data_IF_439636724932
#
_entry.id   IF_439636724932
#
_cell.length_a   1.000
_cell.length_b   1.000
_cell.length_c   1.000
_cell.angle_alpha   90.00
_cell.angle_beta   90.00
_cell.angle_gamma   90.00
#
_symmetry.space_group_name_H-M   'P 1'
#
loop_
_entity.id
_entity.type
_entity.pdbx_description
1 polymer ?
#
# COMPACT_ATOMS: atom_id res chain seq x y z
N UNK A 1 -17.91 10.20 -10.36
CA UNK A 1 -18.57 8.98 -9.12
C UNK A 1 -18.19 9.43 -8.65
N UNK A 2 -18.99 8.98 -7.66
CA UNK A 2 -19.28 8.81 -5.61
C UNK A 2 -18.49 7.48 -5.50
N UNK A 3 -17.39 8.55 -4.72
CA UNK A 3 -16.66 7.33 -3.32
C UNK A 3 -17.68 5.96 -2.89
N UNK A 4 -19.19 6.50 -2.59
CA UNK A 4 -19.89 5.78 -2.17
C UNK A 4 -20.62 4.56 -2.86
N UNK A 5 -20.12 3.91 -3.91
CA UNK A 5 -20.75 3.28 -5.04
C UNK A 5 -21.63 2.40 -3.99
N UNK A 6 -20.87 0.84 -4.18
CA UNK A 6 -21.58 -0.62 -3.72
C UNK A 6 -21.96 -0.72 -2.49
N UNK A 7 -20.65 0.32 -1.42
CA UNK A 7 -19.99 0.10 -0.34
C UNK A 7 -21.09 0.44 0.74
N UNK A 8 -21.76 1.54 0.98
CA UNK A 8 -22.96 2.15 1.69
C UNK A 8 -24.12 1.39 1.75
N UNK A 9 -24.26 0.51 0.82
CA UNK A 9 -25.70 -0.53 1.39
C UNK A 9 -25.23 -1.74 2.38
N UNK A 10 -26.31 -1.54 3.35
CA UNK A 10 -26.39 -2.58 4.52
C UNK A 10 -27.05 -3.83 3.72
N UNK A 11 -26.58 -4.34 2.86
CA UNK A 11 -27.56 -5.72 1.99
C UNK A 11 -26.54 -5.63 0.33
N UNK A 12 -25.45 -6.03 0.86
CA UNK A 12 -24.43 -6.75 0.62
C UNK A 12 -24.83 -8.19 -0.28
N UNK A 13 -25.58 -8.48 -1.38
CA UNK A 13 -25.21 -9.69 -1.81
C UNK A 13 -23.67 -10.61 -2.18
N UNK A 14 -23.97 -11.51 -1.86
CA UNK A 14 -22.66 -12.11 -2.07
C UNK A 14 -22.55 -12.90 -3.25
N UNK A 15 -21.96 -13.20 -4.61
CA UNK A 15 -22.04 -13.64 -5.39
C UNK A 15 -21.64 -14.98 -5.56
N UNK A 16 -22.76 -15.62 -5.90
CA UNK A 16 -22.40 -17.28 -6.13
C UNK A 16 -21.63 -17.84 -7.00
N UNK A 17 -21.73 -17.14 -8.03
CA UNK A 17 -21.17 -17.38 -9.67
C UNK A 17 -20.33 -16.37 -9.85
N UNK A 18 -19.21 -17.24 -10.99
CA UNK A 18 -18.17 -15.75 -11.31
C UNK A 18 -18.42 -14.50 -12.05
N UNK A 19 -18.01 -13.35 -11.30
CA UNK A 19 -18.76 -12.13 -11.22
C UNK A 19 -17.58 -11.33 -11.25
N UNK A 20 -17.03 -10.93 -12.98
CA UNK A 20 -15.85 -10.06 -12.94
C UNK A 20 -16.18 -8.31 -12.71
N UNK A 21 -17.73 -8.45 -12.66
CA UNK A 21 -18.07 -7.12 -12.76
C UNK A 21 -18.32 -6.44 -11.59
N UNK A 22 -18.20 -7.28 -10.56
CA UNK A 22 -18.37 -6.88 -8.88
C UNK A 22 -16.86 -6.22 -9.03
N UNK A 23 -15.29 -5.89 -9.53
CA UNK A 23 -14.68 -5.17 -9.46
C UNK A 23 -15.20 -3.75 -9.37
N UNK A 24 -14.48 -3.23 -8.36
CA UNK A 24 -15.15 -1.43 -8.69
C UNK A 24 -14.22 -0.68 -8.77
N UNK A 25 -13.60 -0.03 -9.72
CA UNK A 25 -12.37 0.95 -9.90
C UNK A 25 -12.21 2.07 -9.48
N UNK A 26 -11.20 2.58 -8.02
CA UNK A 26 -11.22 3.96 -8.04
C UNK A 26 -9.80 4.93 -8.82
N UNK A 27 -10.37 5.66 -9.30
CA UNK A 27 -9.53 6.77 -9.85
C UNK A 27 -8.30 6.83 -8.96
N UNK A 28 -6.92 6.68 -9.23
CA UNK A 28 -5.97 7.33 -8.70
C UNK A 28 -5.75 8.83 -9.06
N UNK A 29 -6.39 9.63 -9.68
CA UNK A 29 -5.89 10.95 -10.01
C UNK A 29 -6.59 11.73 -8.59
N UNK A 30 -7.94 11.29 -8.29
CA UNK A 30 -8.63 12.04 -7.27
C UNK A 30 -8.06 12.02 -5.92
N UNK A 31 -6.72 11.00 -5.62
CA UNK A 31 -5.92 11.31 -4.67
C UNK A 31 -4.71 11.71 -5.07
N UNK A 32 -4.32 11.66 -6.12
CA UNK A 32 -3.06 12.87 -6.43
C UNK A 32 -3.35 14.04 -6.62
N UNK A 33 -4.91 14.66 -7.62
CA UNK A 33 -5.22 15.92 -6.95
C UNK A 33 -5.10 16.79 -5.49
N UNK A 34 -5.73 15.42 -4.67
CA UNK A 34 -5.92 16.30 -3.47
C UNK A 34 -4.55 16.40 -2.39
N UNK A 35 -3.60 16.06 -3.31
CA UNK A 35 -1.91 15.80 -2.32
C UNK A 35 -1.27 17.42 -3.61
N UNK A 36 -1.61 17.82 -4.48
CA UNK A 36 -1.35 19.05 -4.98
C UNK A 36 -0.77 18.41 -5.86
N UNK A 37 -0.61 17.25 -6.47
CA UNK A 37 0.43 16.52 -7.54
C UNK A 37 0.26 17.00 -8.82
N UNK A 38 1.01 17.02 -9.57
CA UNK A 38 1.20 17.84 -11.01
C UNK A 38 2.08 17.15 -11.37
N UNK A 39 1.72 16.03 -12.58
CA UNK A 39 2.54 15.47 -13.48
C UNK A 39 3.81 16.11 -14.12
N UNK A 40 3.54 17.16 -14.25
CA UNK A 40 4.22 17.63 -15.37
C UNK A 40 5.97 19.06 -14.28
N UNK A 41 5.69 18.89 -12.92
CA UNK A 41 6.17 19.75 -12.02
C UNK A 41 8.10 19.33 -12.17
N UNK A 42 9.25 19.62 -12.75
CA UNK A 42 10.27 19.51 -13.14
C UNK A 42 10.63 19.22 -11.61
N UNK A 43 11.24 18.62 -11.00
CA UNK A 43 11.61 18.34 -9.98
C UNK A 43 11.44 17.02 -8.99
N UNK A 44 9.77 17.27 -9.23
CA UNK A 44 8.83 16.17 -8.17
C UNK A 44 9.01 14.87 -8.70
N UNK A 45 9.07 14.17 -7.52
CA UNK A 45 9.59 12.14 -8.02
C UNK A 45 8.22 12.00 -8.73
N UNK A 46 8.15 11.23 -9.87
CA UNK A 46 7.09 10.69 -10.24
C UNK A 46 6.16 9.95 -9.22
N UNK A 47 4.95 9.59 -8.81
CA UNK A 47 4.21 8.64 -8.06
C UNK A 47 3.61 7.69 -8.59
N UNK A 48 3.57 7.51 -9.94
CA UNK A 48 3.56 6.02 -10.81
C UNK A 48 5.02 5.47 -11.04
N UNK A 49 5.82 5.67 -10.28
CA UNK A 49 7.63 4.55 -9.94
C UNK A 49 7.25 4.00 -8.67
N UNK A 50 6.66 2.83 -8.91
CA UNK A 50 6.16 1.74 -7.64
C UNK A 50 5.04 0.74 -8.02
N UNK A 51 4.84 0.09 -6.91
CA UNK A 51 4.04 -1.19 -7.01
C UNK A 51 2.92 -1.22 -5.94
N UNK A 52 1.98 -1.45 -5.36
CA UNK A 52 1.04 -2.25 -4.70
C UNK A 52 0.72 -3.43 -4.97
N UNK A 53 1.37 -3.98 -4.03
CA UNK A 53 1.84 -5.66 -3.38
C UNK A 53 0.39 -5.79 -2.46
N UNK A 54 -0.67 -6.44 -3.33
CA UNK A 54 -2.02 -7.37 -2.23
C UNK A 54 -1.56 -8.72 -2.13
N UNK A 55 -1.77 -9.45 -0.38
CA UNK A 55 -1.89 -10.80 -1.10
C UNK A 55 -3.30 -10.66 -0.25
N UNK A 56 -3.69 -12.11 -0.99
CA UNK A 56 -5.44 -12.34 -0.61
C UNK A 56 -5.08 -14.27 0.14
N UNK A 57 -5.67 -14.19 1.16
CA UNK A 57 -5.31 -15.36 1.84
C UNK A 57 -6.22 -16.26 1.92
N UNK A 58 -7.64 -16.27 1.03
CA UNK A 58 -8.74 -17.15 1.05
C UNK A 58 -8.99 -17.21 -0.48
N UNK A 59 -8.32 -17.37 -1.33
CA UNK A 59 -8.60 -17.80 -2.03
C UNK A 59 -9.25 -19.30 -2.72
N UNK A 60 -10.11 -19.31 -3.42
CA UNK A 60 -10.69 -20.85 -3.55
C UNK A 60 -11.63 -21.04 -4.73
N UNK A 61 -11.19 -22.16 -5.09
CA UNK A 61 -12.28 -22.99 -6.42
C UNK A 61 -12.67 -24.20 -6.10
N UNK A 62 -13.39 -24.27 -7.71
CA UNK A 62 -13.42 -26.25 -7.43
C UNK A 62 -12.48 -26.70 -8.79
N UNK A 63 -12.13 -27.59 -9.11
CA UNK A 63 -11.49 -28.24 -9.47
C UNK A 63 -12.06 -28.97 -10.76
N UNK A 64 -12.28 -30.01 -11.98
CA UNK A 64 -13.06 -30.44 -12.33
C UNK A 64 -13.98 -31.92 -12.10
N UNK A 65 -13.62 -31.89 -10.99
CA UNK A 65 -14.40 -32.97 -10.06
C UNK A 65 -15.05 -32.85 -8.55
N UNK A 66 -15.21 -31.13 -8.27
CA UNK A 66 -15.87 -30.37 -8.12
C UNK A 66 -15.14 -30.44 -6.67
N UNK A 67 -13.71 -30.58 -6.71
CA UNK A 67 -13.22 -31.06 -4.88
C UNK A 67 -12.34 -29.26 -5.01
N UNK A 68 -12.66 -28.63 -3.66
CA UNK A 68 -12.09 -27.01 -3.44
C UNK A 68 -10.82 -27.35 -3.54
N UNK A 69 -10.32 -26.56 -4.41
CA UNK A 69 -8.86 -26.02 -4.31
C UNK A 69 -9.18 -24.73 -3.25
N UNK A 70 -7.73 -24.35 -2.59
CA UNK A 70 -7.02 -23.25 -1.85
C UNK A 70 -5.73 -23.15 -2.40
N UNK A 71 -5.77 -21.44 -2.19
CA UNK A 71 -4.30 -20.78 -2.37
C UNK A 71 -4.35 -19.64 -1.78
N UNK A 72 -2.93 -19.20 -1.78
CA UNK A 72 -2.61 -17.82 -1.21
C UNK A 72 -2.58 -16.98 -2.35
N UNK A 73 -2.56 -16.22 -3.00
CA UNK A 73 -2.89 -14.81 -3.73
C UNK A 73 -1.65 -13.99 -3.43
N UNK A 74 -1.11 -13.05 -4.88
CA UNK A 74 -0.56 -11.98 -4.82
C UNK A 74 -0.85 -11.20 -6.23
N UNK A 75 -1.11 -10.39 -5.86
CA UNK A 75 -1.34 -9.47 -6.68
C UNK A 75 -0.27 -7.89 -6.75
N UNK A 76 0.44 -7.71 -7.88
CA UNK A 76 1.82 -6.81 -8.05
C UNK A 76 0.71 -5.79 -9.28
N UNK A 77 0.10 -4.72 -8.53
CA UNK A 77 -0.79 -3.88 -9.39
C UNK A 77 0.17 -2.68 -9.16
N UNK A 78 0.55 -2.03 -11.09
CA UNK A 78 1.92 -0.74 -10.91
C UNK A 78 1.27 0.57 -10.81
N UNK A 79 1.76 1.00 -9.95
CA UNK A 79 1.58 2.58 -9.66
C UNK A 79 1.29 3.39 -10.92
N UNK A 80 1.74 3.28 -11.94
CA UNK A 80 1.43 3.43 -13.34
C UNK A 80 -0.19 3.27 -13.70
N UNK A 81 -1.00 1.81 -13.19
CA UNK A 81 -2.53 2.05 -13.36
C UNK A 81 -3.47 3.01 -13.21
N UNK A 82 -4.08 3.31 -14.34
CA UNK A 82 -5.37 4.64 -13.77
C UNK A 82 -6.28 4.55 -12.53
N UNK A 83 -6.36 2.98 -12.26
CA UNK A 83 -7.28 2.77 -11.30
C UNK A 83 -6.77 2.12 -10.01
N UNK A 84 -7.18 2.03 -8.73
CA UNK A 84 -6.62 1.16 -7.69
C UNK A 84 -8.22 0.32 -7.24
N UNK A 85 -7.95 -0.98 -7.22
CA UNK A 85 -9.06 -1.63 -6.77
C UNK A 85 -10.05 -1.12 -5.23
N UNK A 86 -11.18 -1.47 -5.12
CA UNK A 86 -11.77 -0.82 -4.24
C UNK A 86 -11.85 -2.39 -3.13
N UNK A 87 -11.22 -2.77 -2.46
CA UNK A 87 -10.93 -3.78 -1.33
C UNK A 87 -11.90 -4.56 -1.16
N UNK A 88 -13.03 -3.97 -0.84
CA UNK A 88 -15.05 -4.97 -0.60
C UNK A 88 -14.68 -5.52 -1.51
N UNK A 89 -15.24 -4.62 -2.98
CA UNK A 89 -15.42 -5.59 -4.25
C UNK A 89 -14.04 -6.56 -4.85
N UNK A 90 -13.22 -6.22 -4.35
CA UNK A 90 -12.26 -7.34 -4.68
C UNK A 90 -12.34 -8.41 -3.80
N UNK A 91 -12.97 -8.54 -2.28
CA UNK A 91 -13.21 -9.79 -1.76
C UNK A 91 -14.18 -10.05 -2.46
N UNK A 92 -15.79 -9.63 -2.42
CA UNK A 92 -16.58 -10.01 -3.36
C UNK A 92 -16.72 -11.05 -4.79
N UNK A 93 -15.48 -10.52 -5.09
CA UNK A 93 -15.04 -10.77 -6.94
C UNK A 93 -14.33 -12.17 -6.36
N UNK A 94 -13.41 -12.36 -5.59
CA UNK A 94 -12.76 -13.27 -4.93
C UNK A 94 -13.93 -14.55 -4.29
N UNK A 95 -15.18 -13.96 -3.65
CA UNK A 95 -16.04 -15.46 -3.44
C UNK A 95 -16.77 -15.60 -4.60
N UNK A 96 -16.65 -14.42 -5.34
CA UNK A 96 -18.03 -14.98 -6.48
C UNK A 96 -17.15 -16.36 -7.09
N UNK A 97 -15.66 -16.96 -7.30
CA UNK A 97 -15.13 -18.04 -8.09
C UNK A 97 -15.15 -19.15 -6.79
N UNK A 98 -15.49 -19.65 -5.56
CA UNK A 98 -15.37 -20.64 -4.64
C UNK A 98 -16.48 -21.74 -5.00
N UNK A 99 -17.47 -21.44 -6.13
CA UNK A 99 -18.22 -22.46 -6.58
C UNK A 99 -17.84 -22.86 -8.21
N UNK A 100 -17.06 -22.33 -8.82
CA UNK A 100 -16.46 -21.95 -9.94
C UNK A 100 -15.85 -23.31 -10.34
N UNK A 101 -15.68 -24.09 -11.05
CA UNK A 101 -14.89 -25.09 -11.51
C UNK A 101 -13.83 -24.47 -12.67
N UNK A 102 -12.39 -25.10 -12.59
CA UNK A 102 -11.46 -24.55 -13.49
C UNK A 102 -10.74 -25.92 -13.50
N UNK A 103 -10.42 -25.88 -14.98
CA UNK A 103 -9.28 -27.18 -15.58
C UNK A 103 -7.71 -26.97 -15.03
N UNK A 104 -7.35 -26.20 -14.22
CA UNK A 104 -5.97 -26.00 -13.91
C UNK A 104 -6.21 -24.90 -12.86
N UNK A 105 -5.09 -24.64 -11.79
CA UNK A 105 -3.97 -23.28 -11.35
C UNK A 105 -3.63 -22.22 -12.42
N UNK A 106 -3.15 -22.58 -13.56
CA UNK A 106 -2.94 -21.49 -14.47
C UNK A 106 -4.05 -20.82 -15.24
N UNK A 107 -5.37 -21.34 -15.11
CA UNK A 107 -6.65 -20.61 -15.52
C UNK A 107 -6.99 -19.75 -14.78
N UNK A 108 -6.78 -20.29 -13.29
CA UNK A 108 -7.65 -19.41 -12.51
C UNK A 108 -7.10 -18.57 -12.36
N UNK A 109 -5.01 -18.42 -12.31
CA UNK A 109 -4.30 -17.09 -12.44
C UNK A 109 -4.49 -16.34 -13.90
N UNK A 110 -4.55 -17.30 -14.93
CA UNK A 110 -4.47 -16.29 -16.39
C UNK A 110 -6.36 -15.40 -16.03
N UNK A 111 -7.42 -15.41 -15.63
CA UNK A 111 -8.23 -15.14 -15.34
C UNK A 111 -8.53 -13.82 -14.94
N UNK A 112 -7.76 -14.20 -13.59
CA UNK A 112 -6.87 -13.14 -12.12
C UNK A 112 -6.79 -11.79 -12.40
N UNK A 113 -6.04 -12.36 -13.09
CA UNK A 113 -4.73 -11.55 -14.15
C UNK A 113 -5.39 -10.70 -15.06
N UNK A 114 -6.37 -11.02 -16.09
CA UNK A 114 -7.23 -10.97 -16.57
C UNK A 114 -7.98 -9.35 -16.64
N UNK A 115 -8.94 -9.62 -15.55
CA UNK A 115 -10.02 -9.41 -14.66
C UNK A 115 -9.76 -7.81 -14.32
N UNK A 116 -8.27 -8.77 -13.36
CA UNK A 116 -8.01 -7.34 -12.07
C UNK A 116 -7.44 -6.24 -13.26
N UNK A 117 -6.64 -6.74 -14.14
CA UNK A 117 -5.90 -6.03 -15.59
C UNK A 117 -6.87 -4.90 -16.48
N UNK A 118 -8.16 -5.10 -16.31
CA UNK A 118 -9.03 -4.71 -17.02
C UNK A 118 -9.62 -3.90 -16.02
N UNK A 119 -10.21 -3.78 -14.66
CA UNK A 119 -10.40 -2.95 -13.90
C UNK A 119 -9.14 -2.10 -13.36
N UNK A 120 -8.15 -1.94 -13.68
CA UNK A 120 -7.06 -0.90 -12.59
C UNK A 120 -6.87 -0.40 -14.21
N UNK A 121 -6.92 -0.77 -14.98
CA UNK A 121 -6.68 -0.30 -16.45
C UNK A 121 -5.14 -0.64 -16.30
N UNK A 122 -4.00 -1.49 -16.36
CA UNK A 122 -2.57 -1.28 -15.88
C UNK A 122 -2.47 -3.02 -16.17
N UNK A 123 -1.17 -3.59 -16.13
CA UNK A 123 -0.81 -5.06 -16.26
C UNK A 123 -0.75 -5.77 -15.09
N UNK A 124 -1.71 -6.42 -14.53
CA UNK A 124 -1.28 -6.90 -13.27
C UNK A 124 -0.99 -8.45 -13.50
N UNK A 125 0.01 -8.59 -12.23
CA UNK A 125 1.32 -9.54 -12.37
C UNK A 125 0.18 -10.66 -11.12
N UNK A 126 -0.30 -11.49 -11.21
CA UNK A 126 -0.94 -13.22 -10.38
C UNK A 126 0.06 -13.62 -9.92
N UNK A 127 0.18 -14.19 -8.56
CA UNK A 127 0.61 -15.38 -8.18
C UNK A 127 0.15 -15.94 -7.47
N UNK A 128 0.28 -17.41 -8.05
CA UNK A 128 -0.94 -18.02 -6.56
C UNK A 128 0.37 -19.10 -6.00
N UNK A 129 0.38 -19.19 -4.97
CA UNK A 129 1.25 -19.93 -3.99
C UNK A 129 -0.15 -21.39 -3.62
N UNK A 130 0.81 -22.65 -3.66
CA UNK A 130 0.25 -23.71 -2.87
C UNK A 130 0.68 -23.65 -1.56
N UNK A 131 -0.34 -23.64 -0.31
CA UNK A 131 0.10 -23.40 0.84
C UNK A 131 0.60 -25.06 1.26
N UNK A 132 0.72 -25.32 1.00
CA UNK A 132 1.88 -26.98 1.19
C UNK A 132 3.74 -26.78 0.76
N UNK A 133 4.05 -25.39 -0.35
CA UNK A 133 4.86 -24.72 -0.72
C UNK A 133 5.56 -23.92 0.05
N UNK A 134 6.65 -24.37 0.97
CA UNK A 134 7.51 -23.09 1.49
C UNK A 134 8.24 -22.48 0.63
N UNK A 135 7.62 -21.38 -0.63
CA UNK A 135 8.14 -20.55 -0.91
C UNK A 135 9.10 -19.71 -0.01
N UNK A 136 10.21 -19.47 -0.17
CA UNK A 136 10.92 -18.89 0.78
C UNK A 136 10.26 -17.25 0.89
N UNK A 137 9.74 -16.62 -0.52
CA UNK A 137 9.41 -15.13 -0.88
C UNK A 137 7.85 -15.10 -0.09
N UNK A 138 6.96 -15.82 0.56
CA UNK A 138 6.03 -15.99 1.65
C UNK A 138 6.58 -15.52 3.36
N UNK A 139 7.88 -15.95 3.64
CA UNK A 139 8.50 -15.96 4.54
C UNK A 139 8.00 -14.69 5.59
N UNK A 140 8.09 -14.67 6.50
CA UNK A 140 8.20 -13.25 7.57
C UNK A 140 9.19 -12.90 7.35
N UNK A 141 9.22 -11.23 6.89
CA UNK A 141 10.98 -10.17 7.41
C UNK A 141 10.76 -9.04 8.12
N UNK A 142 11.71 -8.34 8.56
CA UNK A 142 11.63 -7.64 9.14
C UNK A 142 12.25 -5.58 8.59
N UNK A 143 11.53 -4.87 8.47
CA UNK A 143 11.76 -3.92 7.37
C UNK A 143 13.32 -3.43 7.55
N UNK A 144 13.73 -2.82 7.23
CA UNK A 144 15.12 -2.83 7.02
C UNK A 144 15.73 -0.94 7.88
N UNK A 145 16.83 -0.75 8.79
CA UNK A 145 16.93 0.57 9.14
C UNK A 145 16.63 0.25 10.74
N UNK A 146 16.24 1.66 11.05
CA UNK A 146 16.00 1.92 12.33
C UNK A 146 14.84 1.86 13.37
N UNK A 147 14.58 1.45 14.10
CA UNK A 147 12.73 1.81 14.38
C UNK A 147 12.99 3.09 14.64
N UNK A 148 12.17 3.86 14.56
CA UNK A 148 11.85 5.42 15.42
C UNK A 148 10.76 5.64 16.36
N UNK A 149 9.88 4.20 16.63
CA UNK A 149 8.69 4.41 17.52
C UNK A 149 8.82 5.28 18.76
N UNK A 150 10.32 5.06 19.14
CA UNK A 150 10.73 5.65 20.81
C UNK A 150 11.57 6.72 20.80
N UNK A 151 11.34 7.52 19.34
CA UNK A 151 12.30 8.89 19.21
C UNK A 151 11.72 10.35 19.94
N UNK A 152 10.05 9.63 20.64
CA UNK A 152 9.43 10.66 21.09
C UNK A 152 9.47 10.07 22.69
N UNK A 153 9.84 9.18 23.40
CA UNK A 153 9.62 8.85 24.74
C UNK A 153 10.22 9.87 25.94
N UNK A 154 11.03 10.44 25.82
CA UNK A 154 11.51 11.94 26.52
C UNK A 154 10.98 13.03 26.28
N UNK A 155 10.32 13.28 25.71
CA UNK A 155 9.14 14.54 25.12
C UNK A 155 8.14 14.59 26.33
N UNK A 156 8.80 15.50 26.67
CA UNK A 156 6.82 15.65 27.57
C UNK A 156 5.61 16.74 27.15
N UNK A 157 6.25 17.09 26.01
CA UNK A 157 5.14 17.50 24.84
C UNK A 157 3.86 16.47 24.74
N UNK A 158 3.14 16.75 24.74
CA UNK A 158 1.69 16.35 24.41
C UNK A 158 1.49 16.22 23.08
N UNK A 159 1.62 15.56 22.38
CA UNK A 159 1.25 14.91 20.62
C UNK A 159 -0.11 15.64 20.48
N UNK A 160 -0.23 16.58 19.90
CA UNK A 160 -1.98 17.18 18.76
C UNK A 160 -2.11 15.97 17.56
N UNK A 161 -3.59 15.82 17.91
CA UNK A 161 -4.13 14.87 16.73
C UNK A 161 -4.09 15.67 16.23
N UNK A 162 -4.02 15.75 14.87
CA UNK A 162 -4.36 16.26 13.47
C UNK A 162 -5.65 15.42 12.88
N UNK A 163 -6.52 16.27 11.97
CA UNK A 163 -7.26 15.94 11.24
C UNK A 163 -7.03 15.25 9.63
N UNK A 164 -5.82 15.96 9.45
CA UNK A 164 -4.79 15.77 8.27
C UNK A 164 -3.41 15.41 8.47
N UNK A 165 -2.97 14.65 7.45
CA UNK A 165 -1.14 14.75 7.49
C UNK A 165 -0.84 16.45 7.22
N UNK A 166 0.59 16.40 8.23
CA UNK A 166 0.88 17.61 8.17
C UNK A 166 2.10 17.41 8.19
N UNK A 167 2.67 18.07 6.72
CA UNK A 167 3.83 18.44 6.32
C UNK A 167 5.18 19.32 6.76
N UNK A 168 4.16 19.85 8.13
CA UNK A 168 5.08 21.06 8.78
C UNK A 168 5.93 20.88 9.71
N UNK A 169 5.26 19.56 9.96
CA UNK A 169 6.44 19.16 11.02
C UNK A 169 7.36 18.35 11.27
N UNK A 170 7.80 17.91 9.60
CA UNK A 170 9.15 17.83 9.52
C UNK A 170 10.44 18.96 9.20
N UNK A 171 11.35 18.56 10.55
CA UNK A 171 12.83 19.53 10.69
C UNK A 171 13.88 18.73 9.98
N UNK A 172 14.58 19.28 9.65
CA UNK A 172 16.06 18.95 9.59
C UNK A 172 16.40 18.64 10.84
N UNK A 173 17.64 17.77 10.97
CA UNK A 173 18.29 17.45 12.16
C UNK A 173 19.33 18.99 12.15
N UNK A 174 19.25 19.37 13.19
CA UNK A 174 20.40 20.71 13.50
C UNK A 174 21.24 21.11 13.38
N UNK A 175 22.26 19.90 13.03
CA UNK A 175 23.81 19.72 12.45
C UNK A 175 23.51 19.86 10.66
N UNK A 176 24.38 20.97 9.88
CA UNK A 176 24.28 21.32 9.07
C UNK A 176 25.76 20.21 8.52
N UNK A 177 25.25 19.11 8.24
CA UNK A 177 26.95 18.33 7.26
C UNK A 177 27.20 19.81 6.01
N UNK A 178 28.48 19.47 6.08
CA UNK A 178 28.67 20.46 4.76
C UNK A 178 27.88 19.58 3.41
N UNK A 179 27.38 20.95 2.57
CA UNK A 179 26.24 20.43 1.51
C UNK A 179 26.62 19.39 0.28
N UNK A 180 28.10 18.86 0.14
CA UNK A 180 28.57 18.25 -0.75
C UNK A 180 28.00 16.78 -0.45
N UNK A 181 27.52 16.32 0.51
CA UNK A 181 27.57 15.13 0.68
C UNK A 181 25.83 14.42 1.21
N UNK A 182 25.58 13.75 0.08
CA UNK A 182 23.97 12.95 0.53
C UNK A 182 24.48 11.88 1.13
N UNK A 183 23.67 11.71 2.15
CA UNK A 183 24.06 10.52 3.27
C UNK A 183 22.89 9.84 2.90
N UNK A 184 22.91 8.24 3.26
CA UNK A 184 21.42 7.60 2.95
C UNK A 184 20.89 7.03 4.08
N UNK A 185 19.97 7.57 4.88
CA UNK A 185 18.86 6.95 5.91
C UNK A 185 17.75 5.97 5.63
N UNK A 186 17.99 5.34 6.67
CA UNK A 186 16.95 3.84 6.36
C UNK A 186 16.24 3.72 7.44
N UNK A 187 14.70 3.95 7.71
CA UNK A 187 14.39 3.96 9.23
C UNK A 187 12.85 3.34 8.87
N UNK A 188 11.92 2.97 10.05
CA UNK A 188 11.08 2.60 9.96
C UNK A 188 10.27 2.51 11.13
N UNK A 189 8.48 2.68 11.28
CA UNK A 189 8.07 3.64 12.39
C UNK A 189 6.54 2.36 12.59
N UNK A 190 5.69 1.07 13.31
CA UNK A 190 5.22 0.20 13.69
C UNK A 190 3.32 1.43 13.59
N UNK A 191 3.66 2.29 13.91
CA UNK A 191 2.91 3.45 14.66
C UNK A 191 2.26 3.95 13.60
N UNK A 192 2.24 4.14 12.01
CA UNK A 192 1.55 4.31 10.98
C UNK A 192 0.01 3.85 11.20
N UNK A 193 -0.82 4.82 11.25
CA UNK A 193 -2.21 4.51 11.15
C UNK A 193 -3.05 5.79 10.76
N UNK A 194 -4.31 5.11 9.70
CA UNK A 194 -5.47 5.68 8.64
C UNK A 194 -6.40 5.28 9.02
N UNK A 195 -7.69 5.98 8.71
CA UNK A 195 -8.86 5.40 8.62
C UNK A 195 -9.16 4.89 7.13
N UNK A 196 -10.15 3.88 7.12
CA UNK A 196 -10.70 3.48 5.51
C UNK A 196 -11.77 4.78 5.05
N UNK A 197 -11.41 5.39 3.93
CA UNK A 197 -12.37 6.53 3.81
C UNK A 197 -13.68 6.16 3.22
N UNK A 198 -13.98 5.02 3.43
CA UNK A 198 -15.65 4.08 3.20
C UNK A 198 -16.07 4.02 4.09
N UNK A 199 -15.45 3.11 5.26
CA UNK A 199 -16.19 2.80 6.50
C UNK A 199 -15.88 3.38 8.09
N UNK A 200 -14.65 4.44 7.58
CA UNK A 200 -13.93 5.23 9.11
C UNK A 200 -13.48 4.06 9.69
N UNK A 201 -12.82 2.52 9.25
CA UNK A 201 -12.77 1.76 10.63
C UNK A 201 -10.90 2.44 10.14
N UNK A 202 -10.00 1.68 11.38
CA UNK A 202 -8.40 1.93 11.40
C UNK A 202 -7.89 1.09 10.72
N UNK A 203 -6.90 1.09 9.85
CA UNK A 203 -5.86 0.86 9.06
C UNK A 203 -4.50 0.78 10.04
N UNK A 204 -4.37 -0.29 10.12
CA UNK A 204 -2.54 -0.04 10.82
C UNK A 204 -1.62 -0.76 9.96
N UNK A 205 -0.64 0.32 9.92
CA UNK A 205 0.59 -0.14 8.99
C UNK A 205 1.69 0.03 9.57
N UNK A 206 2.88 -0.72 9.10
CA UNK A 206 4.31 0.24 9.29
C UNK A 206 4.97 0.32 8.07
N UNK A 207 5.38 1.81 8.39
CA UNK A 207 5.97 1.89 7.39
C UNK A 207 7.55 2.38 7.52
N UNK A 208 8.06 1.75 6.12
CA UNK A 208 9.72 2.04 5.88
C UNK A 208 10.01 2.87 4.92
N UNK A 209 11.14 3.89 5.10
CA UNK A 209 11.80 4.64 4.20
C UNK A 209 13.24 4.89 4.53
N UNK A 210 13.61 4.49 3.19
CA UNK A 210 14.70 4.56 2.37
C UNK A 210 15.20 6.15 1.94
N UNK A 211 15.92 6.62 2.23
CA UNK A 211 16.29 8.03 1.96
C UNK A 211 17.64 8.70 1.66
N UNK A 212 17.91 8.95 0.54
CA UNK A 212 19.51 9.56 0.47
C UNK A 212 19.28 11.12 -0.08
N UNK A 213 20.09 11.75 0.95
CA UNK A 213 19.64 13.30 0.96
C UNK A 213 21.06 14.73 1.99
N UNK A 214 21.09 15.40 1.43
CA UNK A 214 21.52 16.19 2.04
C UNK A 214 21.16 16.76 3.42
N UNK A 215 19.79 16.30 3.23
CA UNK A 215 19.43 16.88 4.74
C UNK A 215 19.26 15.49 5.52
N UNK A 216 19.78 15.99 6.98
CA UNK A 216 19.46 14.53 7.68
C UNK A 216 18.24 14.37 7.97
N UNK A 217 17.73 13.70 8.46
CA UNK A 217 16.55 12.79 9.12
C UNK A 217 16.88 13.32 10.49
N UNK A 218 15.55 14.04 10.82
CA UNK A 218 15.35 13.83 12.26
C UNK A 218 14.03 13.01 13.07
N UNK A 219 14.55 12.26 13.90
CA UNK A 219 13.20 11.18 14.05
C UNK A 219 12.66 11.83 14.85
N UNK A 220 12.52 12.56 15.08
CA UNK A 220 11.65 13.02 16.56
C UNK A 220 10.60 13.47 15.43
N UNK A 221 10.73 14.64 14.68
CA UNK A 221 9.79 15.19 13.54
C UNK A 221 9.15 14.36 12.62
N UNK A 222 10.03 13.32 11.89
CA UNK A 222 9.59 12.29 11.70
C UNK A 222 8.50 11.26 12.34
N UNK A 223 8.65 11.01 13.53
CA UNK A 223 7.91 10.68 14.29
C UNK A 223 5.84 11.17 14.21
N UNK A 224 6.95 12.44 14.76
CA UNK A 224 5.31 13.34 14.74
C UNK A 224 4.39 13.39 13.60
N UNK A 225 5.52 13.51 12.15
CA UNK A 225 4.66 13.51 10.94
C UNK A 225 3.57 12.51 10.86
N UNK A 226 4.69 11.20 10.90
CA UNK A 226 3.53 9.45 10.85
C UNK A 226 2.23 9.85 11.65
N UNK A 227 2.57 10.44 13.02
CA UNK A 227 1.28 10.05 13.81
C UNK A 227 0.61 11.20 13.43
N UNK A 228 0.60 12.52 12.51
CA UNK A 228 -0.30 12.82 11.85
C UNK A 228 -1.35 12.44 11.22
N UNK A 229 -1.30 10.86 10.90
CA UNK A 229 -2.04 10.19 10.02
C UNK A 229 -3.21 9.70 10.50
N UNK A 230 -3.35 9.64 12.44
CA UNK A 230 -3.78 8.56 13.20
C UNK A 230 -5.77 9.52 12.47
N UNK A 231 -5.68 10.01 12.37
CA UNK A 231 -7.48 10.70 11.78
C UNK A 231 -7.10 10.85 10.68
N UNK A 232 -6.97 10.63 9.94
CA UNK A 232 -6.63 10.88 8.22
C UNK A 232 -7.23 9.68 7.50
N UNK A 233 -8.29 10.08 6.61
CA UNK A 233 -9.22 9.14 6.24
C UNK A 233 -8.40 8.96 4.08
N UNK A 234 -7.84 7.98 4.11
CA UNK A 234 -6.97 8.18 2.66
C UNK A 234 -7.25 6.02 2.62
N UNK A 235 -7.31 5.99 0.93
CA UNK A 235 -6.59 4.89 0.57
C UNK A 235 -5.18 4.44 1.19
N UNK A 236 -4.68 3.56 1.29
CA UNK A 236 -3.22 2.67 1.78
C UNK A 236 -2.39 3.36 0.30
N UNK A 237 -3.06 3.29 -0.84
CA UNK A 237 -2.09 3.56 -1.51
C UNK A 237 -1.84 5.08 -1.51
N UNK A 238 -2.81 6.09 -1.58
CA UNK A 238 -3.12 7.21 -1.44
C UNK A 238 -2.21 8.30 0.08
N UNK A 239 -1.89 7.25 1.11
CA UNK A 239 -1.48 7.63 2.00
C UNK A 239 -0.31 7.25 2.11
N UNK A 240 0.29 6.30 1.22
CA UNK A 240 2.12 6.17 0.70
C UNK A 240 2.78 7.07 -0.01
N UNK A 241 1.31 7.88 -1.12
CA UNK A 241 1.65 8.77 -1.93
C UNK A 241 1.90 10.43 -1.31
N UNK A 242 1.01 10.31 -0.60
CA UNK A 242 1.46 11.39 -0.14
C UNK A 242 2.34 11.63 0.69
N UNK A 243 3.07 10.79 1.56
CA UNK A 243 4.27 10.40 2.50
C UNK A 243 5.41 11.03 1.67
N UNK A 244 5.37 10.07 0.47
CA UNK A 244 5.95 9.92 -0.43
C UNK A 244 6.00 11.06 -0.83
N UNK A 245 5.26 12.08 -1.46
CA UNK A 245 5.39 13.85 -1.91
C UNK A 245 5.48 14.44 -1.30
N UNK A 246 5.58 14.60 0.52
CA UNK A 246 5.89 15.07 1.54
C UNK A 246 7.45 15.21 1.72
N UNK A 247 7.69 13.68 1.43
CA UNK A 247 8.93 13.58 1.54
C UNK A 247 10.43 13.55 0.87
N UNK A 248 9.45 13.82 -0.57
CA UNK A 248 10.56 14.12 -2.04
C UNK A 248 10.13 15.85 -1.88
N UNK A 249 9.18 16.81 -1.06
CA UNK A 249 9.40 18.06 -1.15
C UNK A 249 10.85 18.69 -0.23
N UNK A 250 10.35 17.81 1.09
CA UNK A 250 11.37 18.46 2.31
C UNK A 250 12.50 17.77 1.92
N UNK A 251 12.61 16.57 1.82
CA UNK A 251 14.16 16.22 1.62
C UNK A 251 14.84 16.09 0.62
N UNK A 252 14.32 16.46 -0.70
CA UNK A 252 15.00 16.63 -2.08
C UNK A 252 15.82 15.69 -2.61
N UNK A 253 15.36 14.13 -2.24
CA UNK A 253 16.58 13.41 -1.95
C UNK A 253 16.95 12.78 -3.66
N UNK A 254 18.35 12.26 -3.35
CA UNK A 254 18.64 11.99 -4.52
C UNK A 254 18.41 10.47 -5.27
N UNK A 255 17.33 9.83 -4.00
CA UNK A 255 17.02 8.61 -4.02
C UNK A 255 15.62 8.67 -3.12
N UNK A 256 14.38 7.87 -3.47
CA UNK A 256 13.56 7.66 -2.03
C UNK A 256 13.05 6.52 -2.00
N UNK A 257 12.55 5.86 -1.37
CA UNK A 257 11.95 4.53 -1.70
C UNK A 257 11.04 4.95 -0.26
N UNK A 258 9.35 5.19 -0.33
CA UNK A 258 8.64 4.56 1.04
C UNK A 258 7.88 3.41 0.44
N UNK A 259 7.59 2.73 1.81
CA UNK A 259 7.13 1.59 1.41
C UNK A 259 5.90 1.23 3.30
N UNK A 260 4.76 1.17 3.02
CA UNK A 260 3.89 0.19 3.70
C UNK A 260 3.34 -0.77 3.68
N UNK A 261 3.18 -1.44 4.95
CA UNK A 261 2.85 -2.62 5.27
C UNK A 261 1.34 -2.51 5.97
N UNK A 262 0.15 -2.64 5.23
CA UNK A 262 -0.91 -2.68 5.96
C UNK A 262 -1.44 -3.81 6.87
N UNK A 263 -2.08 -4.12 7.96
CA UNK A 263 -2.55 -5.40 8.77
C UNK A 263 -3.78 -5.97 7.49
N UNK A 264 -3.96 -7.06 7.77
CA UNK A 264 -4.77 -7.74 6.93
C UNK A 264 -6.38 -7.46 7.53
N UNK A 265 -7.27 -7.17 7.11
CA UNK A 265 -8.37 -7.02 6.81
C UNK A 265 -9.82 -7.36 5.68
N UNK A 266 -10.10 -9.16 6.44
CA UNK A 266 -11.66 -9.72 5.16
C UNK A 266 -10.46 -10.24 4.73
N UNK A 267 -9.46 -11.22 5.18
CA UNK A 267 -8.30 -11.91 4.24
C UNK A 267 -7.61 -10.91 2.97
N UNK A 268 -7.39 -10.00 2.94
CA UNK A 268 -6.58 -9.12 1.94
C UNK A 268 -5.87 -8.71 3.43
N UNK A 269 -4.34 -8.29 2.39
CA UNK A 269 -3.50 -7.17 3.08
C UNK A 269 -3.11 -6.38 2.01
N UNK A 270 -2.60 -5.06 1.80
CA UNK A 270 -2.13 -4.16 0.85
C UNK A 270 -1.30 -3.15 1.39
N UNK A 271 0.03 -3.29 0.36
CA UNK A 271 1.08 -3.42 0.74
C UNK A 271 1.87 -2.22 0.05
N UNK A 272 1.98 -0.82 -0.67
CA UNK A 272 1.96 -0.02 -1.50
C UNK A 272 3.29 0.64 -1.25
N UNK A 273 4.04 0.44 -2.35
CA UNK A 273 5.71 1.19 -2.44
C UNK A 273 5.56 1.97 -3.54
N UNK A 274 6.38 3.25 -3.30
CA UNK A 274 6.74 4.24 -4.22
C UNK A 274 7.76 4.49 -4.09
N UNK A 275 8.95 4.88 -5.39
CA UNK A 275 10.46 4.45 -5.37
C UNK A 275 10.74 5.70 -6.47
N UNK A 276 11.84 6.78 -5.98
CA UNK A 276 12.01 8.10 -7.54
C UNK A 276 12.66 7.28 -8.57
N UNK A 277 13.32 6.17 -8.42
CA UNK A 277 13.61 5.55 -9.55
C UNK A 277 13.52 3.60 -9.48
N UNK A 278 13.00 3.16 -10.83
CA UNK A 278 12.28 1.57 -10.54
C UNK A 278 13.28 0.95 -10.23
N UNK A 279 14.75 0.80 -10.32
CA UNK A 279 16.00 0.23 -9.91
C UNK A 279 15.89 -0.08 -8.24
N UNK A 280 15.37 0.86 -7.25
CA UNK A 280 15.22 1.28 -5.78
C UNK A 280 13.95 0.04 -5.19
N UNK A 281 13.50 -0.19 -6.17
CA UNK A 281 11.88 -1.27 -5.83
C UNK A 281 12.17 -2.51 -5.22
N UNK A 282 11.85 -2.81 -3.88
CA UNK A 282 12.53 -3.73 -3.24
C UNK A 282 11.53 -5.50 -3.77
N UNK A 283 11.79 -6.43 -3.55
CA UNK A 283 10.81 -7.45 -3.45
C UNK A 283 9.71 -7.66 -2.67
N UNK A 284 8.70 -7.84 -3.08
CA UNK A 284 7.39 -8.03 -2.04
C UNK A 284 7.75 -8.89 -1.02
N UNK A 285 7.22 -8.06 0.12
CA UNK A 285 7.85 -8.95 1.76
C UNK A 285 6.75 -9.04 2.69
N UNK A 286 6.57 -9.62 3.43
CA UNK A 286 5.34 -9.67 4.46
C UNK A 286 6.00 -9.18 6.11
N UNK A 287 5.26 -9.04 7.20
CA UNK A 287 5.77 -8.74 8.55
C UNK A 287 5.40 -9.10 8.78
N UNK A 288 5.71 -10.17 10.72
CA UNK A 288 4.88 -10.44 11.53
C UNK A 288 3.18 -9.94 12.02
N UNK A 289 2.95 -8.80 11.54
CA UNK A 289 1.77 -8.04 11.83
C UNK A 289 0.84 -8.15 10.88
N UNK A 290 1.36 -9.00 10.06
CA UNK A 290 0.45 -9.19 8.83
C UNK A 290 -0.23 -10.07 8.52
#
# INVERSE_FOLDING_TARGET
MSIHGILGEQTTDYPTKYSPETLYPIDRSMGREAIGWQFDKPGIAKLSIGMDWWHAFEVSWLNTQGISQVAMARFSIPATSLFIVESKSLKLYLNSINFTEFASWDEVKTMLSKDLSNCVQGEVKVELFDLNNRDSELLITQPKGVCIDDALADSHEKIALTSHPDASLLKAKTQQSSRDSSQRFSFYSNLLRSNCPVTNQPDWGTLAVEVSSAIEVDDASMLRYILSFRQHNGFHEQCVEQIFADLSEFYQPTELMVRAWYTRRGGIDINPCRVSDISLLPKPSRLIRQ
#
